data_IF_547587212199
#
_entry.id   IF_547587212199
#
_cell.length_a   1.000
_cell.length_b   1.000
_cell.length_c   1.000
_cell.angle_alpha   90.00
_cell.angle_beta   90.00
_cell.angle_gamma   90.00
#
_symmetry.space_group_name_H-M   'P 1'
#
loop_
_entity.id
_entity.type
_entity.pdbx_description
1 polymer ?
#
# COMPACT_ATOMS: atom_id res chain seq x y z
N UNK A 1 -7.35 -0.15 15.65
CA UNK A 1 -6.66 -1.61 15.29
C UNK A 1 -5.25 -1.36 14.79
N UNK A 2 -3.84 -1.52 15.16
CA UNK A 2 -2.72 -0.96 14.40
C UNK A 2 -2.50 -0.83 13.09
N UNK A 3 -3.36 -2.24 12.54
CA UNK A 3 -2.90 -2.06 11.04
C UNK A 3 -3.82 -1.35 10.40
N UNK A 4 -5.15 -1.13 10.58
CA UNK A 4 -6.32 0.31 9.87
C UNK A 4 -5.72 1.88 9.94
N UNK A 5 -4.86 1.75 11.30
CA UNK A 5 -4.22 2.98 11.69
C UNK A 5 -2.95 2.94 10.50
N UNK A 6 -2.42 1.82 10.26
CA UNK A 6 -1.11 2.13 9.08
C UNK A 6 -1.41 2.29 8.05
N UNK A 7 -2.68 1.59 7.54
CA UNK A 7 -3.41 1.29 5.88
C UNK A 7 -3.82 2.95 5.89
N UNK A 8 -4.44 3.69 6.66
CA UNK A 8 -4.97 5.11 6.35
C UNK A 8 -3.55 5.95 6.19
N UNK A 9 -2.50 5.78 7.43
CA UNK A 9 -0.72 6.83 6.97
C UNK A 9 -0.38 6.29 5.92
N UNK A 10 -0.30 5.15 5.34
CA UNK A 10 -0.03 4.79 4.24
C UNK A 10 -0.65 5.56 3.01
N UNK A 11 -1.82 5.56 2.79
CA UNK A 11 -3.18 5.90 1.78
C UNK A 11 -2.52 7.34 1.96
N UNK A 12 -2.47 8.36 2.77
CA UNK A 12 -2.16 9.54 2.75
C UNK A 12 -0.46 10.00 2.52
N UNK A 13 0.45 9.20 2.72
CA UNK A 13 1.99 9.21 2.74
C UNK A 13 1.76 8.99 0.86
N UNK A 14 1.37 7.95 0.26
CA UNK A 14 1.26 7.57 -1.16
C UNK A 14 0.79 8.57 -1.99
N UNK A 15 -0.40 9.32 -1.51
CA UNK A 15 -1.05 10.21 -2.41
C UNK A 15 -0.23 11.55 -2.11
N UNK A 16 0.44 11.91 -1.55
CA UNK A 16 1.19 13.07 -1.60
C UNK A 16 2.54 12.97 -2.29
N UNK A 17 3.16 11.72 -2.34
CA UNK A 17 4.00 11.31 -3.08
C UNK A 17 3.53 11.01 -4.94
N UNK A 18 2.67 10.35 -4.74
CA UNK A 18 1.72 10.29 -6.20
C UNK A 18 1.54 11.81 -6.56
N UNK A 19 1.17 12.70 -6.35
CA UNK A 19 1.06 13.84 -6.95
C UNK A 19 2.47 14.53 -7.12
N UNK A 20 3.30 14.39 -6.53
CA UNK A 20 4.64 14.36 -7.15
C UNK A 20 5.12 14.15 -8.29
N UNK A 21 5.09 12.50 -8.15
CA UNK A 21 5.17 11.30 -9.15
C UNK A 21 4.67 11.57 -10.09
N UNK A 22 3.05 12.66 -10.19
CA UNK A 22 2.29 13.05 -11.49
C UNK A 22 2.85 14.40 -12.69
N UNK A 23 3.90 14.84 -11.78
CA UNK A 23 4.50 15.93 -12.38
C UNK A 23 5.23 15.12 -13.74
N UNK A 24 5.68 13.67 -13.25
CA UNK A 24 7.00 12.81 -14.70
C UNK A 24 6.00 12.03 -14.94
N UNK A 25 4.92 11.28 -14.46
CA UNK A 25 4.04 10.26 -15.05
C UNK A 25 2.66 10.19 -14.45
N UNK A 26 2.06 10.32 -14.93
CA UNK A 26 0.76 10.22 -14.50
C UNK A 26 0.22 8.99 -14.19
N UNK A 27 0.42 8.28 -15.20
CA UNK A 27 -0.16 6.86 -15.35
C UNK A 27 0.50 6.17 -13.84
N UNK A 28 1.58 6.27 -13.98
CA UNK A 28 2.13 5.71 -12.73
C UNK A 28 1.32 6.23 -10.98
N UNK A 29 1.24 7.70 -11.20
CA UNK A 29 0.51 8.45 -9.87
C UNK A 29 -0.86 7.98 -9.64
N UNK A 30 -1.74 7.31 -10.96
CA UNK A 30 -2.87 6.95 -10.85
C UNK A 30 -2.99 5.56 -10.17
N UNK A 31 -2.11 4.72 -10.72
CA UNK A 31 -1.74 3.23 -9.80
C UNK A 31 -1.77 3.63 -8.70
N UNK A 32 -0.29 4.44 -8.42
CA UNK A 32 -0.38 4.43 -6.71
C UNK A 32 -1.35 5.04 -5.63
N UNK A 33 -2.33 6.15 -6.26
CA UNK A 33 -3.52 6.25 -5.40
C UNK A 33 -4.19 5.02 -5.47
N UNK A 34 -4.49 4.39 -6.70
CA UNK A 34 -5.45 3.52 -6.82
C UNK A 34 -5.06 1.93 -6.15
N UNK A 35 -4.25 1.34 -6.10
CA UNK A 35 -3.36 0.37 -5.63
C UNK A 35 -3.30 0.93 -3.85
N UNK A 36 -3.67 1.96 -3.24
CA UNK A 36 -3.37 2.15 -1.96
C UNK A 36 -4.46 2.45 -1.30
N UNK A 37 -5.21 2.70 -2.00
CA UNK A 37 -6.47 2.74 -1.99
C UNK A 37 -7.53 1.05 -1.76
N UNK A 38 -6.97 0.68 -3.02
CA UNK A 38 -7.55 -0.82 -2.73
C UNK A 38 -6.83 -1.42 -1.63
N UNK A 39 -5.69 -1.24 -1.16
CA UNK A 39 -5.08 -2.22 0.02
C UNK A 39 -5.65 -1.74 1.31
N UNK A 40 -5.79 -0.22 1.73
CA UNK A 40 -6.57 -0.09 2.78
C UNK A 40 -8.22 -0.65 2.39
N UNK A 41 -8.85 -0.32 1.78
CA UNK A 41 -10.20 -0.68 1.62
C UNK A 41 -10.54 -2.15 1.67
N UNK A 42 -10.07 -3.33 1.20
CA UNK A 42 -10.04 -4.28 1.14
C UNK A 42 -9.49 -4.84 2.80
N UNK A 43 -7.86 -4.53 3.41
CA UNK A 43 -7.18 -4.28 4.71
C UNK A 43 -8.93 -4.36 5.47
N UNK A 44 -9.81 -3.07 5.58
CA UNK A 44 -10.28 -2.54 6.87
C UNK A 44 -11.61 -3.56 6.31
N UNK A 45 -12.23 -4.08 5.58
CA UNK A 45 -13.40 -5.23 5.20
C UNK A 45 -12.42 -6.89 5.69
N UNK A 46 -11.28 -6.72 5.85
CA UNK A 46 -11.05 -8.05 5.92
C UNK A 46 -10.51 -8.32 7.07
N UNK A 47 -10.47 -7.48 8.12
CA UNK A 47 -10.34 -6.90 9.50
C UNK A 47 -11.69 -7.55 10.49
N UNK A 48 -12.63 -6.84 9.81
CA UNK A 48 -13.87 -6.74 10.16
C UNK A 48 -15.11 -8.14 9.40
N UNK A 49 -14.33 -8.57 8.67
CA UNK A 49 -15.17 -9.76 8.18
C UNK A 49 -14.91 -11.05 8.87
N UNK A 50 -16.18 -11.60 8.83
CA UNK A 50 -16.05 -13.06 9.92
C UNK A 50 -16.17 -14.36 8.56
N UNK A 51 -14.81 -15.20 8.55
CA UNK A 51 -14.91 -16.64 7.95
C UNK A 51 -14.00 -16.10 6.82
N UNK A 52 -14.48 -17.26 5.96
CA UNK A 52 -13.85 -17.37 4.26
C UNK A 52 -13.25 -16.68 3.91
N UNK A 53 -14.48 -15.06 3.96
CA UNK A 53 -14.64 -13.90 3.62
C UNK A 53 -13.52 -13.00 3.95
N UNK A 54 -12.80 -13.14 5.34
CA UNK A 54 -11.70 -12.31 6.32
C UNK A 54 -10.50 -12.51 5.10
N UNK A 55 -9.98 -14.33 4.90
CA UNK A 55 -8.79 -14.22 4.17
C UNK A 55 -8.66 -13.53 2.73
N UNK A 56 -9.52 -14.07 2.47
CA UNK A 56 -9.60 -13.50 0.61
C UNK A 56 -9.75 -11.99 0.66
N UNK A 57 -10.40 -11.24 1.29
CA UNK A 57 -10.34 -9.48 1.64
C UNK A 57 -8.46 -9.15 1.71
N UNK A 58 -8.10 -9.90 3.33
CA UNK A 58 -6.77 -9.81 3.70
C UNK A 58 -5.43 -10.13 2.64
N UNK A 59 -6.19 -11.09 1.61
CA UNK A 59 -5.00 -11.24 0.50
C UNK A 59 -5.39 -10.34 -0.97
N UNK A 60 -6.27 -9.59 -0.95
CA UNK A 60 -6.67 -8.54 -1.93
C UNK A 60 -5.94 -7.32 -1.42
N UNK A 61 -5.97 -7.26 0.22
CA UNK A 61 -5.05 -5.82 0.94
C UNK A 61 -4.00 -6.06 0.70
N UNK A 62 -3.34 -7.32 1.04
CA UNK A 62 -1.28 -7.57 0.62
C UNK A 62 -1.33 -7.51 -0.56
N UNK A 63 -1.91 -7.99 -2.22
CA UNK A 63 -1.90 -7.80 -3.32
C UNK A 63 -1.45 -6.38 -3.65
N UNK A 64 -3.11 -5.40 -3.42
CA UNK A 64 -2.83 -4.52 -3.87
C UNK A 64 -1.39 -2.83 -2.74
N UNK A 65 -1.30 -3.55 -1.48
CA UNK A 65 -0.14 -3.27 -0.93
C UNK A 65 1.45 -3.55 -1.54
N UNK A 66 1.87 -4.59 -2.17
CA UNK A 66 2.76 -5.24 -3.00
C UNK A 66 2.80 -4.42 -4.48
N UNK A 67 1.56 -4.31 -5.04
CA UNK A 67 1.48 -3.03 -6.03
C UNK A 67 1.69 -1.87 -6.08
N UNK A 68 1.35 -1.32 -4.65
CA UNK A 68 1.75 0.22 -3.88
C UNK A 68 3.57 -0.34 -3.87
N UNK A 69 4.09 -1.14 -2.78
CA UNK A 69 5.38 -0.82 -3.16
C UNK A 69 6.28 -0.90 -4.59
N UNK A 70 5.51 -1.58 -5.46
CA UNK A 70 6.29 -1.94 -6.71
C UNK A 70 5.70 -0.21 -7.11
N UNK A 71 5.14 0.06 -7.93
CA UNK A 71 4.89 1.19 -7.94
C UNK A 71 5.73 2.39 -7.52
N UNK A 72 6.01 2.30 -5.55
CA UNK A 72 7.07 3.51 -5.04
C UNK A 72 8.28 3.00 -5.73
N UNK A 73 8.65 1.72 -5.97
CA UNK A 73 10.16 1.51 -6.40
C UNK A 73 10.29 1.89 -7.72
N UNK A 74 9.23 1.64 -8.49
CA UNK A 74 9.54 2.31 -10.36
C UNK A 74 9.72 3.99 -9.97
N UNK A 75 9.23 4.23 -8.88
CA UNK A 75 9.36 5.55 -8.99
C UNK A 75 10.54 6.34 -8.82
N UNK A 76 10.89 5.66 -7.68
CA UNK A 76 12.35 6.14 -7.22
C UNK A 76 13.44 5.42 -8.11
N UNK A 77 13.79 4.40 -8.60
CA UNK A 77 14.69 4.19 -9.79
C UNK A 77 14.20 5.09 -11.44
N UNK A 78 12.77 5.13 -12.05
CA UNK A 78 12.96 6.66 -12.70
C UNK A 78 13.26 7.95 -11.34
N UNK A 79 14.18 8.12 -10.68
CA UNK A 79 14.07 9.37 -10.24
C UNK A 79 13.28 10.66 -9.97
N UNK A 80 11.74 9.71 -9.99
CA UNK A 80 10.64 10.66 -10.00
C UNK A 80 10.35 11.56 -8.15
N UNK A 81 10.88 10.64 -7.47
CA UNK A 81 11.02 11.11 -6.26
C UNK A 81 12.25 11.03 -5.52
N UNK A 82 13.25 11.73 -4.52
CA UNK A 82 14.44 11.43 -3.92
C UNK A 82 14.36 10.44 -3.41
N UNK A 83 15.39 9.90 -3.02
CA UNK A 83 15.71 8.21 -2.76
C UNK A 83 15.21 8.01 -1.33
N UNK A 84 15.91 9.37 -0.67
CA UNK A 84 15.82 8.91 1.11
C UNK A 84 14.12 8.71 1.50
N UNK A 85 13.24 9.60 0.90
CA UNK A 85 12.46 9.60 0.87
C UNK A 85 11.12 8.55 0.32
N UNK A 86 11.57 7.75 -0.76
CA UNK A 86 11.19 6.98 -1.34
C UNK A 86 11.50 5.71 -0.31
N UNK A 87 12.70 5.71 -0.09
CA UNK A 87 12.86 4.08 0.91
C UNK A 87 12.60 4.30 2.05
N UNK A 88 12.39 5.60 3.01
CA UNK A 88 11.00 5.61 4.26
C UNK A 88 9.85 4.91 4.12
N UNK A 89 9.12 5.75 3.05
CA UNK A 89 7.99 4.75 2.82
C UNK A 89 8.16 3.37 1.77
N UNK A 90 8.90 3.25 1.39
CA UNK A 90 9.16 1.52 0.98
C UNK A 90 8.95 0.55 2.38
N UNK A 91 10.20 1.02 3.11
CA UNK A 91 10.34 0.52 4.23
C UNK A 91 8.78 0.29 5.40
N UNK A 92 8.11 1.56 5.48
CA UNK A 92 6.67 1.59 6.12
C UNK A 92 5.95 0.56 5.28
N UNK A 93 6.01 0.31 4.16
CA UNK A 93 5.08 -0.57 3.59
C UNK A 93 5.61 -2.09 3.48
N UNK A 94 6.70 -2.55 3.70
CA UNK A 94 7.24 -3.63 3.70
C UNK A 94 6.57 -3.98 5.28
N UNK A 95 6.86 -3.18 6.39
CA UNK A 95 6.00 -3.60 7.47
C UNK A 95 3.98 -3.49 7.65
N UNK A 96 3.65 -2.87 7.17
CA UNK A 96 2.47 -3.46 6.41
C UNK A 96 2.12 -4.27 6.13
N UNK A 97 2.94 -5.17 4.65
CA UNK A 97 2.93 -6.55 3.93
C UNK A 97 3.16 -7.51 4.77
N UNK A 98 4.01 -7.23 5.78
CA UNK A 98 4.72 -8.04 6.88
C UNK A 98 3.43 -8.87 8.30
N UNK A 99 2.80 -7.33 8.06
CA UNK A 99 1.59 -7.61 9.45
C UNK A 99 0.10 -8.50 8.20
N UNK A 100 -0.07 -7.92 7.13
CA UNK A 100 -1.27 -8.18 6.45
C UNK A 100 -0.76 -9.85 6.00
N UNK A 101 0.35 -10.31 5.75
CA UNK A 101 0.62 -11.54 5.15
C UNK A 101 0.17 -12.18 6.55
N UNK A 102 0.60 -12.01 8.27
CA UNK A 102 0.58 -12.77 9.42
C UNK A 102 -0.89 -12.95 9.59
N UNK A 103 -1.68 -11.68 9.05
CA UNK A 103 -3.50 -11.96 9.33
C UNK A 103 -3.93 -12.90 8.04
N UNK A 104 -3.44 -12.86 7.20
CA UNK A 104 -4.12 -13.18 5.98
C UNK A 104 -3.75 -15.57 6.77
N UNK A 105 -2.50 -15.40 6.58
CA UNK A 105 -2.04 -17.02 6.55
C UNK A 105 -1.79 -17.59 7.87
N UNK A 106 -1.47 -16.28 9.16
CA UNK A 106 -1.05 -16.82 10.43
C UNK A 106 -2.18 -17.53 10.86
N UNK A 107 -2.67 -18.33 11.36
CA UNK A 107 -3.54 -19.12 12.57
C UNK A 107 -3.12 -18.74 13.86
#
# INVERSE_FOLDING_TARGET
MRILDSLEDMVKNVHQLADRVARHDRDLSSQLKSASNSAALNGSEGVWAKAGKRRSRLEDSLNSARETLMALRIARACSYLPAAEAEREIQALDGIIAVLWVLAYRR
#
